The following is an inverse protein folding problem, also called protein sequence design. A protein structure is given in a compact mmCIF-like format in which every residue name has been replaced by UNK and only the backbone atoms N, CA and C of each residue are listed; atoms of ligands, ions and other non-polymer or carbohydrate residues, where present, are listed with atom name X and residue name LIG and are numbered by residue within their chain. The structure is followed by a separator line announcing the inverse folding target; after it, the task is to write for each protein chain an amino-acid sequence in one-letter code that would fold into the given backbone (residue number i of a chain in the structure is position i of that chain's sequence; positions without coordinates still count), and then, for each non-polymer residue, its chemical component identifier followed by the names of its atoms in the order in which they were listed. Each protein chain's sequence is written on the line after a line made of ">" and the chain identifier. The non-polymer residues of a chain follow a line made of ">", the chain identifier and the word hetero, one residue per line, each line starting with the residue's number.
data_IF_048559965160
#
_entry.id   IF_048559965160
#
_cell.length_a   1.000
_cell.length_b   1.000
_cell.length_c   1.000
_cell.angle_alpha   90.00
_cell.angle_beta   90.00
_cell.angle_gamma   90.00
#
_symmetry.space_group_name_H-M   'P 1'
#
loop_
_entity.id
_entity.type
_entity.pdbx_description
1 polymer ?
#
# COMPACT_ATOMS: atom_id res chain seq x y z
N UNK A 1 16.34 -7.96 -3.03
CA UNK A 1 15.21 -7.10 -2.97
C UNK A 1 14.48 -6.25 -1.75
N UNK A 2 14.75 -4.74 -2.44
CA UNK A 2 14.81 -3.91 -1.04
C UNK A 2 12.93 -3.73 -0.47
N UNK A 3 12.35 -3.45 0.23
CA UNK A 3 11.35 -3.57 0.88
C UNK A 3 10.63 -1.96 0.16
N UNK A 4 11.05 -1.31 -0.72
CA UNK A 4 11.07 -0.52 -1.33
C UNK A 4 10.28 -0.84 -2.72
N UNK A 5 10.57 -2.28 -3.15
CA UNK A 5 10.50 -2.48 -4.24
C UNK A 5 9.31 -3.77 -4.82
N UNK A 6 8.86 -3.49 -3.50
CA UNK A 6 7.38 -4.48 -3.58
C UNK A 6 6.29 -4.11 -3.90
N UNK A 7 6.06 -3.06 -4.03
CA UNK A 7 4.49 -2.32 -4.30
C UNK A 7 4.87 -0.85 -4.86
N UNK A 8 4.13 -0.85 -5.77
CA UNK A 8 4.31 0.77 -6.31
C UNK A 8 3.26 1.91 -5.51
N UNK A 9 3.37 3.46 -5.85
CA UNK A 9 2.61 3.92 -5.52
C UNK A 9 1.00 3.77 -6.32
N UNK A 10 -0.34 3.93 -5.67
CA UNK A 10 -1.19 3.61 -6.84
C UNK A 10 -1.89 2.07 -6.80
N UNK A 11 -0.37 1.30 -6.22
CA UNK A 11 -1.04 0.09 -6.20
C UNK A 11 -2.04 -0.36 -5.50
N UNK A 12 -2.85 -1.49 -5.36
CA UNK A 12 -3.78 -1.93 -4.19
C UNK A 12 -3.24 -3.16 -3.95
N UNK A 13 -3.22 -2.74 -2.57
CA UNK A 13 -2.67 -3.62 -1.50
C UNK A 13 -4.00 -4.23 -0.60
N UNK A 14 -3.71 -5.05 0.14
CA UNK A 14 -4.37 -5.63 1.46
C UNK A 14 -3.78 -6.16 2.37
N UNK A 15 -4.13 -6.31 3.69
CA UNK A 15 -3.24 -7.01 4.81
C UNK A 15 -3.52 -8.80 4.66
N UNK A 16 -2.32 -8.60 5.15
CA UNK A 16 -2.34 -10.68 4.72
C UNK A 16 -3.49 -11.25 5.46
N UNK A 17 -4.16 -10.69 6.69
CA UNK A 17 -5.22 -11.09 7.30
C UNK A 17 -6.36 -10.82 6.91
N UNK A 18 -6.37 -10.32 5.68
CA UNK A 18 -7.82 -9.78 5.05
C UNK A 18 -7.89 -8.57 5.25
N UNK A 19 -9.21 -7.84 5.01
CA UNK A 19 -9.66 -6.32 5.25
C UNK A 19 -9.83 -5.52 3.82
N UNK A 20 -10.59 -4.16 4.20
CA UNK A 20 -10.44 -3.44 2.99
C UNK A 20 -9.14 -3.58 1.90
N UNK A 21 -9.94 -3.13 0.31
CA UNK A 21 -8.61 -2.62 -0.73
C UNK A 21 -8.32 -1.75 -0.35
N UNK A 22 -7.00 -1.24 -0.39
CA UNK A 22 -6.47 0.08 -0.19
C UNK A 22 -5.78 0.36 -1.08
N UNK A 23 -4.79 1.50 -1.39
CA UNK A 23 -4.07 2.26 -2.32
C UNK A 23 -2.68 2.43 -1.67
N UNK A 24 -1.63 2.05 -2.51
CA UNK A 24 -0.56 2.92 -1.27
C UNK A 24 -0.33 4.11 -1.81
N UNK A 25 -0.39 5.00 -0.79
CA UNK A 25 0.20 6.48 -0.97
C UNK A 25 1.73 6.68 -1.11
N UNK A 26 2.78 5.95 -0.50
CA UNK A 26 3.76 6.39 -0.40
C UNK A 26 4.67 5.73 0.29
N UNK A 27 5.90 5.14 0.00
CA UNK A 27 7.05 4.03 0.86
C UNK A 27 7.98 5.63 1.76
N UNK A 28 8.18 4.82 3.03
CA UNK A 28 9.19 5.85 3.99
C UNK A 28 10.04 4.70 4.45
N UNK A 29 10.94 5.05 3.79
CA UNK A 29 12.45 4.44 4.46
C UNK A 29 12.98 4.47 6.04
N UNK A 30 12.13 5.22 6.51
CA UNK A 30 12.05 5.20 8.09
C UNK A 30 12.25 4.32 8.92
N UNK A 31 12.71 4.20 9.93
CA UNK A 31 12.01 2.79 10.92
C UNK A 31 12.23 1.83 10.27
N UNK A 32 12.70 0.96 9.36
CA UNK A 32 12.20 -0.12 8.82
C UNK A 32 11.82 -0.21 7.55
N UNK A 33 11.16 0.77 6.91
CA UNK A 33 10.39 0.58 5.53
C UNK A 33 9.25 0.18 5.93
N UNK A 34 8.30 1.22 5.75
CA UNK A 34 6.62 1.33 5.93
C UNK A 34 6.16 1.85 4.38
N UNK A 35 4.99 0.91 3.82
CA UNK A 35 3.92 1.55 2.89
C UNK A 35 3.12 2.12 3.83
N UNK A 36 2.91 3.87 3.74
CA UNK A 36 1.53 4.26 4.00
C UNK A 36 0.77 4.08 2.84
N UNK A 37 -0.72 3.24 3.38
CA UNK A 37 -1.80 3.14 2.40
C UNK A 37 -3.00 4.19 2.97
N UNK A 38 -3.90 4.28 2.03
CA UNK A 38 -5.24 4.87 2.26
C UNK A 38 -6.45 4.04 1.39
N UNK A 39 -7.69 4.00 2.06
CA UNK A 39 -8.73 3.29 2.22
C UNK A 39 -9.95 4.35 2.35
N UNK A 40 -10.79 3.27 1.51
CA UNK A 40 -12.40 4.17 2.16
C UNK A 40 -12.98 3.58 3.03
N UNK A 41 -13.21 3.40 4.43
CA UNK A 41 -14.57 3.21 5.14
C UNK A 41 -15.39 3.76 4.94
N UNK A 42 -16.47 3.44 3.68
CA UNK A 42 -17.63 3.90 3.86
C UNK A 42 -17.33 5.14 3.44
N UNK A 43 -17.80 6.44 3.78
CA UNK A 43 -17.99 7.64 3.08
C UNK A 43 -16.48 8.41 3.48
N UNK A 44 -15.71 7.95 4.75
CA UNK A 44 -14.18 8.22 5.46
C UNK A 44 -13.43 7.73 4.85
N UNK A 45 -12.28 8.85 4.33
CA UNK A 45 -10.67 8.72 3.73
C UNK A 45 -9.88 8.14 5.18
N UNK A 46 -9.59 7.25 5.10
CA UNK A 46 -8.75 6.38 6.21
C UNK A 46 -7.48 6.17 6.11
N UNK A 47 -6.02 6.24 6.90
CA UNK A 47 -4.78 5.65 6.26
C UNK A 47 -4.09 5.39 7.05
N UNK A 48 -3.09 4.19 6.95
CA UNK A 48 -2.24 3.37 7.67
C UNK A 48 -0.75 2.92 7.25
N UNK A 49 0.13 3.26 8.13
CA UNK A 49 1.42 2.52 7.86
C UNK A 49 1.85 1.02 8.40
N UNK A 50 2.18 0.58 7.19
CA UNK A 50 1.86 -1.01 7.16
C UNK A 50 3.46 -1.70 6.97
N UNK A 51 4.01 -3.23 7.31
CA UNK A 51 5.54 -3.10 7.05
C UNK A 51 4.66 -3.98 5.58
N UNK A 52 5.72 -4.20 4.93
CA UNK A 52 5.84 -4.68 3.43
C UNK A 52 4.95 -6.52 3.62
N UNK A 53 5.69 -7.34 4.52
CA UNK A 53 4.96 -8.55 4.95
C UNK A 53 3.94 -8.34 5.59
N UNK A 54 3.30 -7.47 5.72
CA UNK A 54 1.87 -7.53 6.55
C UNK A 54 1.22 -7.34 4.83
N UNK A 55 1.53 -6.58 4.05
CA UNK A 55 0.49 -6.36 2.89
C UNK A 55 0.89 -7.38 1.71
N UNK A 56 -0.49 -7.80 0.53
CA UNK A 56 -0.42 -8.75 -0.20
C UNK A 56 -0.92 -7.49 -1.89
N UNK A 57 -0.32 -7.85 -3.01
CA UNK A 57 -0.66 -7.14 -3.89
C UNK A 57 -2.00 -7.51 -4.67
N UNK A 58 -3.21 -6.58 -4.51
CA UNK A 58 -4.23 -7.20 -4.87
C UNK A 58 -4.23 -6.83 -6.89
N UNK A 59 -3.77 -5.47 -6.72
CA UNK A 59 -3.71 -5.65 -8.40
C UNK A 59 -2.76 -4.33 -8.45
N UNK A 60 -1.98 -4.58 -9.29
CA UNK A 60 -1.14 -3.40 -9.91
C UNK A 60 -1.26 -2.35 -10.33
N UNK A 61 -1.57 -0.85 -10.23
CA UNK A 61 -1.89 0.10 -11.24
C UNK A 61 -0.88 0.37 -12.13
N UNK A 62 0.06 0.22 -12.93
CA UNK A 62 0.43 0.93 -13.83
C UNK A 62 0.02 1.88 -14.32
N UNK A 63 0.28 3.03 -13.54
CA UNK A 63 0.54 4.48 -13.91
C UNK A 63 1.62 4.82 -15.09
N UNK A 64 1.36 4.47 -16.28
CA UNK A 64 2.22 4.85 -17.55
C UNK A 64 1.61 6.23 -17.50
N UNK A 65 2.74 7.29 -17.55
CA UNK A 65 2.31 8.65 -17.24
C UNK A 65 1.60 8.91 -18.90
N UNK A 66 1.23 8.94 -19.69
CA UNK A 66 0.62 9.82 -20.77
C UNK A 66 1.49 10.85 -21.09
#
# INVERSE_FOLDING_TARGET
>A
MSASDKFNVGDIVKLVSGGPDMAVKSFSTISGGVFRCQWFAGKKLESGDFAPESLVLVRSVSTDPE
#
